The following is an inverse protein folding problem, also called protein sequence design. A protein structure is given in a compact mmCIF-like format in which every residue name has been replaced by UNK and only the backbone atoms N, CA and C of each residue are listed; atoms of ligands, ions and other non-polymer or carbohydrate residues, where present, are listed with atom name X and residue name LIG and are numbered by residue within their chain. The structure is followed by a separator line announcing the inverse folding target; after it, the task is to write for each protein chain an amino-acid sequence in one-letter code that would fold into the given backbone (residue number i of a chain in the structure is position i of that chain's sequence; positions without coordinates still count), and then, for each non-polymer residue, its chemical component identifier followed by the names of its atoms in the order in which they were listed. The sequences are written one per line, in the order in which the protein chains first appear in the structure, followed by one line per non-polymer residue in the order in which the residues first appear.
data_IF_356627347130
#
_entry.id   IF_356627347130
#
_cell.length_a   1.000
_cell.length_b   1.000
_cell.length_c   1.000
_cell.angle_alpha   90.00
_cell.angle_beta   90.00
_cell.angle_gamma   90.00
#
_symmetry.space_group_name_H-M   'P 1'
#
loop_
_entity.id
_entity.type
_entity.pdbx_description
1 polymer ?
#
# COMPACT_ATOMS: atom_id res chain seq x y z
N UNK A 1 5.70 -11.14 -1.71
CA UNK A 1 6.88 -11.26 -2.66
C UNK A 1 6.51 -11.72 -3.61
N UNK A 2 6.04 -11.19 -4.85
CA UNK A 2 5.62 -11.84 -6.08
C UNK A 2 6.69 -11.68 -7.10
N UNK A 3 7.91 -11.34 -6.62
CA UNK A 3 9.18 -12.01 -8.05
C UNK A 3 10.63 -12.81 -7.16
N UNK A 4 9.69 -13.05 -5.63
CA UNK A 4 11.13 -14.11 -4.83
C UNK A 4 11.50 -15.33 -5.21
N UNK A 5 12.36 -15.91 -5.89
CA UNK A 5 12.60 -17.25 -6.51
C UNK A 5 13.68 -17.55 -5.47
N UNK A 6 12.74 -18.56 -4.81
CA UNK A 6 13.13 -19.05 -3.33
C UNK A 6 14.24 -20.30 -3.97
N UNK A 7 13.97 -21.28 -5.38
CA UNK A 7 14.98 -22.00 -5.71
C UNK A 7 16.84 -20.88 -5.97
N UNK A 8 17.06 -20.16 -6.76
CA UNK A 8 17.82 -19.42 -7.00
C UNK A 8 18.79 -18.94 -5.47
N UNK A 9 17.77 -18.40 -4.48
CA UNK A 9 17.91 -17.96 -3.16
C UNK A 9 18.69 -18.77 -2.74
N UNK A 10 18.44 -20.29 -2.58
CA UNK A 10 19.32 -21.29 -1.91
C UNK A 10 20.23 -21.95 -2.55
N UNK A 11 20.42 -21.90 -3.72
CA UNK A 11 21.83 -21.70 -4.70
C UNK A 11 22.83 -21.09 -4.09
N UNK A 12 22.56 -19.17 -4.25
CA UNK A 12 23.43 -18.45 -4.36
C UNK A 12 24.12 -18.71 -2.91
N UNK A 13 23.08 -18.42 -2.01
CA UNK A 13 23.21 -18.93 -0.78
C UNK A 13 24.46 -20.52 0.09
N UNK A 14 24.08 -21.20 -0.80
CA UNK A 14 24.84 -22.32 -0.93
C UNK A 14 26.40 -22.04 -1.70
N UNK A 15 26.32 -21.30 -2.24
CA UNK A 15 27.41 -21.00 -3.12
C UNK A 15 28.49 -19.69 -2.18
N UNK A 16 28.06 -19.59 -1.19
CA UNK A 16 28.74 -18.55 -0.23
C UNK A 16 30.40 -19.22 0.45
N UNK A 17 31.11 -18.67 0.21
CA UNK A 17 32.40 -19.28 1.66
C UNK A 17 32.44 -19.16 2.74
N UNK A 18 31.37 -19.89 3.04
CA UNK A 18 31.35 -20.25 4.96
C UNK A 18 32.62 -20.24 5.42
N UNK A 19 33.07 -21.01 4.99
CA UNK A 19 34.31 -21.67 5.35
C UNK A 19 34.91 -20.43 5.73
N UNK A 20 35.16 -19.06 5.54
CA UNK A 20 35.98 -17.46 5.88
C UNK A 20 35.13 -17.21 7.44
N UNK A 21 33.94 -17.99 7.61
CA UNK A 21 33.54 -17.75 9.23
C UNK A 21 34.33 -18.28 9.98
N UNK A 22 34.71 -19.50 9.25
CA UNK A 22 35.20 -20.83 10.28
C UNK A 22 36.60 -20.18 10.79
N UNK A 23 37.55 -19.53 9.61
CA UNK A 23 38.84 -18.96 9.80
C UNK A 23 38.80 -17.73 10.84
N UNK A 24 38.07 -17.40 11.33
CA UNK A 24 37.88 -16.06 12.54
C UNK A 24 37.25 -17.07 14.30
N UNK A 25 37.52 -18.03 14.29
CA UNK A 25 37.13 -18.91 15.96
C UNK A 25 37.25 -18.22 16.54
N UNK A 26 38.38 -17.88 16.98
CA UNK A 26 39.22 -17.25 17.92
C UNK A 26 38.08 -15.77 18.66
N UNK A 27 37.37 -15.25 17.68
CA UNK A 27 36.91 -13.72 18.02
C UNK A 27 34.98 -14.09 17.17
N UNK A 28 34.24 -14.17 17.98
CA UNK A 28 32.90 -14.42 17.53
C UNK A 28 32.52 -13.31 17.34
N UNK A 29 32.75 -12.33 17.52
CA UNK A 29 32.03 -10.68 16.58
C UNK A 29 32.62 -10.93 15.86
N UNK A 30 33.82 -11.14 15.13
CA UNK A 30 34.28 -11.19 13.62
C UNK A 30 33.66 -12.49 12.97
N UNK A 31 33.53 -13.38 13.16
CA UNK A 31 32.34 -14.29 13.01
C UNK A 31 31.40 -14.07 12.45
N UNK A 32 30.78 -13.17 13.37
CA UNK A 32 28.99 -13.00 13.25
C UNK A 32 29.24 -11.80 12.21
N UNK A 33 30.30 -10.92 11.92
CA UNK A 33 30.14 -10.15 11.27
C UNK A 33 29.91 -10.08 9.76
N UNK A 34 31.46 -11.36 9.26
CA UNK A 34 31.67 -12.45 8.20
C UNK A 34 30.25 -12.84 7.90
N UNK A 35 29.33 -13.76 8.70
CA UNK A 35 28.53 -14.68 8.08
C UNK A 35 27.41 -13.47 8.11
N UNK A 36 27.04 -12.22 8.77
CA UNK A 36 26.10 -11.22 8.48
C UNK A 36 26.42 -10.54 7.34
N UNK A 37 27.80 -10.65 6.53
CA UNK A 37 27.66 -9.45 5.85
C UNK A 37 27.45 -10.42 4.60
N UNK A 38 27.58 -11.85 4.27
CA UNK A 38 27.77 -13.25 3.62
C UNK A 38 26.11 -13.24 3.10
N UNK A 39 25.41 -13.22 4.13
CA UNK A 39 23.83 -13.30 3.85
C UNK A 39 23.32 -12.25 3.50
N UNK A 40 23.58 -11.16 4.32
CA UNK A 40 22.94 -9.94 3.93
C UNK A 40 23.83 -9.79 2.32
N UNK A 41 24.52 -10.28 1.38
CA UNK A 41 24.83 -9.44 0.20
C UNK A 41 24.09 -10.54 -0.49
N UNK A 42 23.27 -12.21 -0.39
CA UNK A 42 22.72 -12.85 -0.90
C UNK A 42 21.19 -12.14 -0.72
N UNK A 43 20.97 -11.77 0.40
CA UNK A 43 19.45 -11.68 0.49
C UNK A 43 19.28 -10.20 -0.16
N UNK A 44 19.98 -9.00 -0.09
CA UNK A 44 19.99 -7.71 -0.78
C UNK A 44 20.06 -8.09 -2.53
N UNK A 45 20.74 -8.90 -3.28
CA UNK A 45 20.13 -9.69 -4.05
C UNK A 45 18.61 -9.94 -4.51
N UNK A 46 18.39 -10.91 -4.14
CA UNK A 46 17.01 -11.53 -3.80
C UNK A 46 15.86 -10.56 -3.37
N UNK A 47 15.87 -9.38 -2.36
CA UNK A 47 15.21 -9.12 -1.90
C UNK A 47 15.20 -8.14 -1.63
N UNK A 48 15.41 -7.52 -2.69
CA UNK A 48 16.38 -5.91 -2.70
C UNK A 48 15.23 -4.77 -1.97
N UNK A 49 15.39 -4.53 -1.50
CA UNK A 49 14.80 -2.90 -0.49
C UNK A 49 14.16 -2.00 -1.57
N UNK A 50 13.30 -1.86 -2.17
CA UNK A 50 11.75 -1.23 -2.94
C UNK A 50 11.80 -0.19 -2.41
N UNK A 51 12.17 1.24 -2.60
CA UNK A 51 11.69 2.49 -1.93
C UNK A 51 10.48 3.04 -3.29
N UNK A 52 9.48 2.24 -2.56
CA UNK A 52 7.65 2.30 -3.25
C UNK A 52 7.88 4.02 -3.39
N UNK A 53 7.77 4.81 -4.03
CA UNK A 53 7.38 5.93 -4.21
C UNK A 53 5.99 5.86 -3.91
N UNK A 54 5.70 6.69 -2.31
CA UNK A 54 3.89 6.60 -2.10
C UNK A 54 3.58 7.63 -3.02
N UNK A 55 2.57 6.94 -3.69
CA UNK A 55 1.43 7.88 -4.63
C UNK A 55 1.26 9.35 -3.54
N UNK A 56 1.87 10.40 -3.83
CA UNK A 56 2.02 11.75 -3.03
C UNK A 56 0.49 12.55 -3.18
N UNK A 57 -0.18 11.93 -4.57
CA UNK A 57 -1.81 12.13 -4.14
C UNK A 57 -2.85 11.26 -3.69
N UNK A 58 -2.69 11.35 -2.20
CA UNK A 58 -3.95 11.90 -0.82
C UNK A 58 -4.84 12.00 -1.28
N UNK A 59 -6.05 11.52 -1.93
CA UNK A 59 -7.37 12.38 -2.34
C UNK A 59 -7.67 12.72 -1.02
N UNK A 60 -7.44 14.20 -1.20
CA UNK A 60 -7.94 15.09 0.49
C UNK A 60 -9.46 14.77 0.61
N UNK A 61 -10.32 14.29 -0.40
CA UNK A 61 -11.45 14.14 0.07
C UNK A 61 -11.98 13.08 0.53
N UNK A 62 -10.88 12.05 1.35
CA UNK A 62 -10.99 11.13 1.57
C UNK A 62 -10.88 10.79 2.72
N UNK A 63 -11.59 10.89 3.86
CA UNK A 63 -11.06 10.88 5.18
C UNK A 63 -11.15 9.63 6.10
N UNK A 64 -10.94 9.33 7.18
CA UNK A 64 -10.66 8.28 7.90
C UNK A 64 -12.19 7.76 7.62
N UNK A 65 -13.12 8.25 8.06
CA UNK A 65 -14.63 7.84 8.31
C UNK A 65 -15.47 7.34 7.01
N UNK A 66 -14.39 7.86 5.68
CA UNK A 66 -14.85 7.40 4.29
C UNK A 66 -14.44 5.99 4.09
N UNK A 67 -13.30 5.90 4.30
CA UNK A 67 -12.28 4.30 4.50
C UNK A 67 -13.06 3.68 5.25
N UNK A 68 -13.62 3.89 6.91
CA UNK A 68 -14.55 2.75 7.28
C UNK A 68 -15.25 2.34 6.67
N UNK A 69 -15.99 3.36 6.06
CA UNK A 69 -17.24 3.14 5.50
C UNK A 69 -17.40 2.32 3.97
N UNK A 70 -15.99 2.03 3.21
CA UNK A 70 -15.53 1.45 2.54
C UNK A 70 -14.88 0.03 2.73
N UNK A 71 -14.65 -0.30 4.40
CA UNK A 71 -14.60 -1.25 4.73
C UNK A 71 -15.67 -1.94 5.46
N UNK A 72 -16.53 -1.44 5.66
CA UNK A 72 -18.12 -1.80 6.34
C UNK A 72 -18.46 -2.47 4.97
N UNK A 73 -18.79 -1.76 4.36
CA UNK A 73 -19.54 -2.11 2.88
C UNK A 73 -18.75 -3.15 1.98
N UNK A 74 -17.70 -3.41 2.24
CA UNK A 74 -16.56 -4.38 1.55
C UNK A 74 -16.58 -5.41 2.42
N UNK A 75 -17.26 -5.49 3.54
CA UNK A 75 -17.02 -6.48 4.67
C UNK A 75 -18.61 -7.32 4.25
N UNK A 76 -19.37 -6.07 4.28
CA UNK A 76 -20.56 -6.34 3.92
C UNK A 76 -21.09 -7.57 2.37
N UNK A 77 -20.12 -7.07 1.51
CA UNK A 77 -20.20 -7.87 0.20
C UNK A 77 -19.21 -8.97 0.50
N UNK A 78 -18.62 -9.21 1.10
CA UNK A 78 -18.04 -10.55 1.61
C UNK A 78 -18.92 -11.67 1.93
N UNK A 79 -19.62 -10.88 3.18
CA UNK A 79 -20.65 -11.71 3.59
C UNK A 79 -21.51 -12.12 2.71
N UNK A 80 -22.21 -11.41 1.90
CA UNK A 80 -23.24 -11.80 0.85
C UNK A 80 -23.53 -12.49 0.05
N UNK A 81 -21.70 -12.52 -0.04
CA UNK A 81 -21.17 -13.66 -1.33
C UNK A 81 -21.12 -14.89 -0.50
N UNK A 82 -20.92 -15.24 0.62
CA UNK A 82 -21.16 -16.48 1.06
C UNK A 82 -22.17 -17.04 1.29
N UNK A 83 -23.02 -16.48 2.37
CA UNK A 83 -23.85 -16.25 2.69
C UNK A 83 -25.47 -16.58 1.32
N UNK A 84 -25.01 -16.21 0.09
CA UNK A 84 -26.39 -16.04 -0.40
C UNK A 84 -27.63 -15.63 -0.35
N UNK A 85 -28.02 -15.19 0.99
CA UNK A 85 -29.27 -14.30 1.49
C UNK A 85 -29.58 -13.22 0.74
N UNK A 86 -30.39 -12.84 0.50
CA UNK A 86 -31.35 -11.83 -0.17
C UNK A 86 -30.90 -10.64 0.80
N UNK A 87 -31.46 -10.98 1.88
CA UNK A 87 -30.93 -10.03 2.81
C UNK A 87 -29.46 -9.21 3.39
N UNK A 88 -28.67 -10.13 3.14
CA UNK A 88 -27.58 -9.60 3.31
C UNK A 88 -26.82 -8.54 1.60
N UNK A 89 -28.16 -9.30 1.08
CA UNK A 89 -27.69 -8.14 -0.36
C UNK A 89 -28.11 -6.57 -0.19
N UNK A 90 -29.28 -6.70 0.17
CA UNK A 90 -29.71 -5.46 0.49
C UNK A 90 -29.03 -4.77 1.86
N UNK A 91 -28.92 -5.05 2.21
CA UNK A 91 -27.57 -4.87 3.30
C UNK A 91 -26.17 -4.40 2.55
N UNK A 92 -25.87 -4.72 2.08
CA UNK A 92 -24.68 -4.52 1.12
C UNK A 92 -25.40 -3.21 0.47
N UNK A 93 -26.28 -3.27 -0.49
CA UNK A 93 -26.79 -2.32 -1.78
C UNK A 93 -26.55 -1.02 -0.93
N UNK A 94 -27.46 -0.98 0.67
CA UNK A 94 -27.69 0.03 1.25
C UNK A 94 -26.44 0.43 1.89
N UNK A 95 -25.41 -0.06 1.99
CA UNK A 95 -23.91 0.57 2.60
C UNK A 95 -23.07 1.18 1.60
N UNK A 96 -23.20 0.55 0.21
CA UNK A 96 -23.28 0.78 -1.16
C UNK A 96 -23.24 2.20 -1.49
N UNK A 97 -24.69 2.33 -1.64
CA UNK A 97 -25.08 3.52 -2.03
C UNK A 97 -24.66 4.76 -0.73
N UNK A 98 -24.90 4.64 0.58
CA UNK A 98 -24.38 5.24 1.42
C UNK A 98 -23.12 5.60 1.50
N UNK A 99 -22.27 4.96 0.74
CA UNK A 99 -20.80 5.12 0.68
C UNK A 99 -20.83 5.76 -0.42
N UNK A 100 -21.64 5.27 -2.08
CA UNK A 100 -21.44 6.55 -2.64
C UNK A 100 -21.76 7.71 -2.96
N UNK A 101 -22.65 7.97 -2.00
CA UNK A 101 -23.13 9.10 -2.21
C UNK A 101 -22.21 10.04 -0.82
N UNK A 102 -22.02 9.72 0.03
CA UNK A 102 -20.78 10.31 1.48
C UNK A 102 -20.14 10.82 -0.24
N UNK A 103 -19.17 9.73 -1.05
CA UNK A 103 -17.98 10.02 -1.76
C UNK A 103 -17.98 11.17 -2.56
N UNK A 104 -19.20 10.82 -3.46
CA UNK A 104 -19.53 12.22 -4.34
C UNK A 104 -19.99 13.60 -3.69
N UNK A 105 -21.04 13.54 -2.71
CA UNK A 105 -20.95 14.69 -1.52
C UNK A 105 -19.81 15.46 -1.47
N UNK A 106 -18.71 14.66 -0.26
CA UNK A 106 -17.28 14.89 -0.08
C UNK A 106 -16.41 15.47 -0.99
N UNK A 107 -16.48 14.71 -2.26
CA UNK A 107 -15.93 14.93 -3.60
C UNK A 107 -16.19 16.70 -3.85
N UNK A 108 -17.19 16.87 -4.28
CA UNK A 108 -18.24 18.21 -4.54
C UNK A 108 -17.89 19.35 -3.35
N UNK A 109 -18.41 18.72 -2.27
CA UNK A 109 -17.47 19.93 -1.67
C UNK A 109 -15.85 20.56 -1.51
N UNK A 110 -15.11 19.14 -1.34
CA UNK A 110 -13.57 19.94 -1.18
C UNK A 110 -13.49 20.71 -2.63
N UNK A 111 -13.76 20.38 -3.47
CA UNK A 111 -13.81 20.78 -5.07
C UNK A 111 -13.97 22.37 -5.09
N UNK A 112 -15.72 22.65 -4.83
CA UNK A 112 -16.03 23.90 -4.49
C UNK A 112 -15.51 24.73 -3.41
N UNK A 113 -15.19 24.24 -2.42
CA UNK A 113 -14.42 25.06 -1.11
C UNK A 113 -13.26 25.81 -2.04
N UNK A 114 -12.48 24.40 -2.35
CA UNK A 114 -11.12 24.79 -2.67
C UNK A 114 -11.33 26.06 -4.15
N UNK A 115 -12.01 25.91 -5.14
CA UNK A 115 -12.03 27.06 -5.69
C UNK A 115 -12.50 28.00 -5.64
N UNK A 116 -13.31 27.97 -4.16
CA UNK A 116 -14.13 29.22 -3.57
C UNK A 116 -12.75 30.05 -3.03
N UNK A 117 -12.18 29.14 -2.19
CA UNK A 117 -10.57 29.74 -1.68
C UNK A 117 -9.60 30.49 -2.94
N UNK A 118 -9.98 29.97 -3.68
CA UNK A 118 -8.71 30.46 -4.96
C UNK A 118 -9.34 31.58 -6.06
N UNK A 119 -10.46 32.04 -5.52
CA UNK A 119 -11.17 33.12 -6.46
C UNK A 119 -10.87 34.06 -6.82
N UNK A 120 -9.30 34.40 -6.23
CA UNK A 120 -8.72 35.63 -6.01
C UNK A 120 -7.43 35.27 -7.34
N UNK A 121 -7.22 34.21 -7.80
CA UNK A 121 -6.34 33.27 -8.77
C UNK A 121 -6.82 32.38 -9.79
N UNK A 122 -7.12 33.40 -11.04
CA UNK A 122 -8.06 32.53 -11.82
C UNK A 122 -7.46 31.47 -12.40
N UNK A 123 -5.59 31.49 -12.26
CA UNK A 123 -5.21 30.44 -12.85
C UNK A 123 -4.82 29.26 -12.07
N UNK A 124 -4.55 29.55 -10.76
CA UNK A 124 -4.98 28.48 -9.70
C UNK A 124 -6.10 27.66 -9.82
N UNK A 125 -7.33 28.30 -10.02
CA UNK A 125 -8.87 27.91 -10.13
C UNK A 125 -8.89 27.01 -11.37
N UNK A 126 -8.33 27.44 -12.32
CA UNK A 126 -7.85 26.64 -13.79
C UNK A 126 -7.43 25.64 -13.60
N UNK A 127 -6.48 25.32 -12.65
CA UNK A 127 -5.31 24.60 -12.60
C UNK A 127 -6.17 23.28 -12.01
N UNK A 128 -7.33 23.73 -10.47
CA UNK A 128 -8.11 22.75 -9.98
C UNK A 128 -8.88 22.55 -11.09
N UNK A 129 -9.64 23.06 -11.78
CA UNK A 129 -10.63 22.45 -12.48
C UNK A 129 -10.12 21.57 -13.75
N UNK A 130 -9.01 21.70 -14.33
CA UNK A 130 -8.21 20.55 -15.14
C UNK A 130 -7.51 19.07 -14.26
N UNK A 131 -8.20 19.28 -13.05
CA UNK A 131 -7.70 18.32 -12.74
C UNK A 131 -9.04 16.90 -12.26
N UNK A 132 -9.95 18.18 -12.99
CA UNK A 132 -11.18 16.92 -12.63
C UNK A 132 -12.02 16.45 -14.35
N UNK A 133 -11.22 17.20 -15.00
CA UNK A 133 -11.05 17.30 -16.67
C UNK A 133 -10.37 15.33 -17.05
#
# INVERSE_FOLDING_TARGET
MKKFNEQQFLQDLGTQTWEHVYFFADNPDTMWEIWKQLFLQVLDKHAPNENKKTKSKKNPWITSHIKKLIIARDNLKRKAIITKLETDWDNYKKARNETNNLLRQTKKEYYSNKIATEKQDPKAAWKTINTLL
#
